data_IF_869079423990
#
_entry.id   IF_869079423990
#
_cell.length_a   1.000
_cell.length_b   1.000
_cell.length_c   1.000
_cell.angle_alpha   90.00
_cell.angle_beta   90.00
_cell.angle_gamma   90.00
#
_symmetry.space_group_name_H-M   'P 1'
#
loop_
_entity.id
_entity.type
_entity.pdbx_description
1 polymer ?
#
# COMPACT_ATOMS: atom_id res chain seq x y z
N UNK A 1 -4.86 9.35 2.39
CA UNK A 1 -5.24 8.85 3.03
C UNK A 1 -5.25 8.23 4.42
N UNK A 2 -5.44 8.64 5.80
CA UNK A 2 -5.19 8.63 6.89
C UNK A 2 -5.98 7.25 8.19
N UNK A 3 -5.84 7.01 9.29
CA UNK A 3 -7.13 6.88 10.09
C UNK A 3 -7.44 7.24 11.15
N UNK A 4 -8.67 7.07 11.66
CA UNK A 4 -9.10 7.60 12.73
C UNK A 4 -8.62 8.34 13.83
N UNK A 5 -7.79 6.93 14.07
CA UNK A 5 -6.33 7.21 15.29
C UNK A 5 -5.62 8.43 15.16
N UNK A 6 -4.51 8.44 13.28
CA UNK A 6 -3.64 9.01 13.05
C UNK A 6 -4.44 10.59 12.86
N UNK A 7 -5.51 10.70 11.98
CA UNK A 7 -5.70 11.84 11.34
C UNK A 7 -5.11 13.04 11.89
N UNK A 8 -5.39 13.46 13.15
CA UNK A 8 -5.28 14.59 14.36
C UNK A 8 -3.56 14.65 14.43
N UNK A 9 -3.28 13.77 14.57
CA UNK A 9 -1.44 14.03 14.78
C UNK A 9 -1.03 14.21 12.87
N UNK A 10 -1.71 13.77 12.25
CA UNK A 10 -1.33 13.73 10.84
C UNK A 10 -1.54 15.32 10.39
N UNK A 11 -2.57 16.12 10.86
CA UNK A 11 -3.20 17.47 10.36
C UNK A 11 -2.04 18.69 11.02
N UNK A 12 -1.99 18.74 12.43
CA UNK A 12 -1.08 18.78 13.83
C UNK A 12 0.27 19.12 13.28
N UNK A 13 0.65 17.84 12.40
CA UNK A 13 2.19 18.28 12.24
C UNK A 13 2.27 19.13 10.85
N UNK A 14 1.46 18.75 9.88
CA UNK A 14 1.69 19.38 8.48
C UNK A 14 1.17 20.56 9.07
N UNK A 15 0.34 21.36 9.77
CA UNK A 15 0.34 22.76 9.98
C UNK A 15 1.48 23.34 10.96
N UNK A 16 2.00 22.68 12.19
CA UNK A 16 2.93 23.23 12.73
C UNK A 16 4.70 23.47 11.60
N UNK A 17 4.59 22.60 10.75
CA UNK A 17 5.63 22.75 9.64
C UNK A 17 5.03 23.87 8.28
N UNK A 18 3.80 24.27 8.47
CA UNK A 18 2.85 24.98 7.34
C UNK A 18 3.21 24.12 5.97
N UNK A 19 2.60 23.00 5.98
CA UNK A 19 2.28 22.06 4.66
C UNK A 19 4.15 21.78 4.13
N UNK A 20 4.93 22.32 4.35
CA UNK A 20 6.27 22.06 3.67
C UNK A 20 6.34 23.43 2.65
N UNK A 21 5.45 24.62 2.90
CA UNK A 21 5.31 25.22 1.54
C UNK A 21 4.39 24.65 0.37
N UNK A 22 4.15 23.95 0.61
CA UNK A 22 2.63 23.08 -0.21
C UNK A 22 1.43 24.21 0.26
N UNK A 23 0.40 24.35 -0.30
CA UNK A 23 -0.96 24.90 -0.49
C UNK A 23 -1.78 24.39 0.60
N UNK A 24 -1.98 24.70 1.55
CA UNK A 24 -3.02 24.02 2.59
C UNK A 24 -4.33 23.54 1.88
N UNK A 25 -4.94 24.60 1.22
CA UNK A 25 -6.31 24.30 0.51
C UNK A 25 -6.42 23.37 -0.52
N UNK A 26 -5.34 22.61 -0.75
CA UNK A 26 -4.64 21.88 -2.13
C UNK A 26 -4.87 20.42 -1.37
N UNK A 27 -4.56 20.33 0.46
CA UNK A 27 -4.43 19.13 1.04
C UNK A 27 -6.10 18.66 1.26
N UNK A 28 -6.14 17.43 0.64
CA UNK A 28 -7.63 16.89 1.95
C UNK A 28 -7.17 15.72 2.36
N UNK A 29 -8.08 15.40 3.32
CA UNK A 29 -7.60 14.26 4.15
C UNK A 29 -9.12 13.63 4.24
N UNK A 30 -8.78 12.19 3.85
CA UNK A 30 -10.06 10.89 4.03
C UNK A 30 -9.89 9.89 4.90
N UNK A 31 -10.49 9.63 5.19
CA UNK A 31 -10.45 8.02 6.57
C UNK A 31 -10.35 6.36 5.93
N UNK A 32 -9.63 5.98 6.14
CA UNK A 32 -9.12 4.63 5.83
C UNK A 32 -10.79 3.32 6.67
N UNK A 33 -11.50 2.82 6.11
CA UNK A 33 -12.06 1.91 6.71
C UNK A 33 -11.13 0.81 7.75
N UNK A 34 -12.61 0.52 8.99
CA UNK A 34 -12.00 -0.51 9.93
C UNK A 34 -13.00 -1.69 9.62
N UNK A 35 -12.39 -2.63 9.98
CA UNK A 35 -13.54 -4.04 9.94
C UNK A 35 -13.14 -4.38 11.69
N UNK A 36 -14.24 -5.33 12.18
CA UNK A 36 -13.83 -6.17 13.62
C UNK A 36 -12.91 -6.98 13.54
N UNK A 37 -11.95 -7.51 14.78
CA UNK A 37 -11.69 -8.58 14.83
C UNK A 37 -12.80 -9.72 15.35
N UNK A 38 -12.17 -10.46 14.66
CA UNK A 38 -13.18 -12.00 15.36
C UNK A 38 -11.79 -13.00 16.34
N UNK A 39 -12.12 -13.60 16.74
CA UNK A 39 -11.36 -14.49 17.47
C UNK A 39 -11.50 -15.77 16.70
N UNK A 40 -11.09 -17.12 17.46
CA UNK A 40 -10.97 -18.25 16.54
C UNK A 40 -12.51 -19.00 16.42
N UNK A 41 -13.25 -18.71 17.03
CA UNK A 41 -14.62 -19.09 16.76
C UNK A 41 -15.21 -18.47 16.37
N UNK A 42 -14.81 -17.07 15.95
CA UNK A 42 -15.78 -16.31 14.90
C UNK A 42 -16.58 -14.80 15.35
N UNK A 43 -16.37 -15.35 16.63
CA UNK A 43 -16.58 -14.33 17.48
C UNK A 43 -16.27 -12.88 17.76
N UNK A 44 -16.86 -11.65 17.79
CA UNK A 44 -16.71 -10.41 18.13
C UNK A 44 -15.53 -10.17 19.06
N UNK A 45 -14.35 -9.72 19.14
CA UNK A 45 -13.28 -9.29 20.02
C UNK A 45 -14.18 -8.10 20.78
N UNK A 46 -14.23 -8.24 21.83
CA UNK A 46 -14.66 -6.28 22.82
C UNK A 46 -12.95 -6.07 23.15
N UNK A 47 -13.36 -4.52 23.44
CA UNK A 47 -11.68 -3.94 23.95
C UNK A 47 -11.79 -3.76 25.09
N UNK A 48 -11.03 -2.99 25.98
CA UNK A 48 -11.22 -2.11 27.80
C UNK A 48 -12.05 -1.40 27.41
N UNK A 49 -12.70 -1.01 26.21
CA UNK A 49 -13.84 0.02 26.90
C UNK A 49 -15.25 -0.49 26.48
N UNK A 50 -15.88 -1.61 26.36
CA UNK A 50 -16.44 -2.61 26.25
C UNK A 50 -17.00 -1.73 24.52
N UNK A 51 -16.28 -1.73 23.71
CA UNK A 51 -16.72 -1.49 22.45
C UNK A 51 -15.89 -2.68 21.55
N UNK A 52 -16.43 -2.80 20.12
CA UNK A 52 -16.12 -4.21 19.29
C UNK A 52 -14.81 -3.34 19.21
N UNK A 53 -13.64 -4.35 18.99
CA UNK A 53 -12.21 -3.67 18.95
C UNK A 53 -12.40 -4.09 16.95
N UNK A 54 -11.91 -3.07 16.86
CA UNK A 54 -11.60 -2.94 14.71
C UNK A 54 -10.17 -2.72 14.84
N UNK A 55 -9.86 -3.01 13.44
CA UNK A 55 -8.39 -3.09 13.25
C UNK A 55 -8.80 -2.19 11.50
N UNK A 56 -7.55 -1.40 10.83
CA UNK A 56 -7.92 -1.30 9.32
C UNK A 56 -8.06 -2.12 8.59
N UNK A 57 -8.94 -1.72 7.29
CA UNK A 57 -9.38 -2.87 6.49
C UNK A 57 -8.00 -3.34 5.53
N UNK A 58 -7.04 -2.48 5.64
CA UNK A 58 -5.98 -2.42 4.73
C UNK A 58 -5.98 -1.43 3.54
N UNK A 59 -4.97 -1.44 2.98
CA UNK A 59 -4.91 -0.06 2.06
C UNK A 59 -5.66 -0.21 0.63
N UNK A 60 -6.54 -1.35 0.07
CA UNK A 60 -6.72 -1.59 -0.52
C UNK A 60 -8.78 -0.99 -0.31
N UNK A 61 -8.98 0.08 1.13
CA UNK A 61 -9.99 0.35 1.12
C UNK A 61 -9.82 1.62 0.60
N UNK A 62 -8.81 2.43 -0.37
CA UNK A 62 -8.59 3.60 -0.79
C UNK A 62 -9.54 3.93 -1.81
N UNK A 63 -10.07 3.44 -2.51
CA UNK A 63 -11.22 3.04 -3.43
C UNK A 63 -12.01 3.55 -2.66
N UNK A 64 -12.51 2.95 -1.98
CA UNK A 64 -14.53 2.98 -1.40
C UNK A 64 -14.41 4.26 -0.37
N UNK A 65 -13.01 4.38 0.34
CA UNK A 65 -12.64 5.49 1.01
C UNK A 65 -12.64 6.98 0.28
N UNK A 66 -11.97 7.39 -0.39
CA UNK A 66 -12.11 8.18 -1.99
C UNK A 66 -13.43 8.79 -1.93
N UNK A 67 -14.23 7.22 -2.48
CA UNK A 67 -15.83 7.72 -2.88
C UNK A 67 -16.58 8.49 -1.54
N UNK A 68 -16.76 7.46 -0.34
CA UNK A 68 -17.38 7.89 0.35
C UNK A 68 -17.03 9.58 1.30
N UNK A 69 -15.55 9.91 0.95
CA UNK A 69 -15.23 11.48 1.38
C UNK A 69 -15.74 12.06 0.22
N UNK A 70 -15.77 11.83 -0.94
CA UNK A 70 -16.23 13.24 -2.06
C UNK A 70 -14.87 13.33 -2.75
N UNK A 71 -14.26 12.82 -2.62
CA UNK A 71 -12.73 12.72 -3.39
C UNK A 71 -12.75 12.70 -4.23
N UNK A 72 -13.29 11.59 -4.98
CA UNK A 72 -13.63 11.57 -6.44
C UNK A 72 -14.31 12.58 -7.22
N UNK A 73 -15.35 12.86 -6.72
CA UNK A 73 -15.98 13.89 -6.85
C UNK A 73 -15.38 14.73 -7.42
N UNK A 74 -14.73 15.35 -6.43
CA UNK A 74 -13.37 16.78 -6.31
C UNK A 74 -12.65 16.68 -7.21
N UNK A 75 -12.00 15.94 -7.80
CA UNK A 75 -11.04 15.07 -8.35
C UNK A 75 -11.42 15.27 -9.94
N UNK A 76 -12.78 15.15 -10.50
CA UNK A 76 -13.37 15.12 -11.64
C UNK A 76 -13.72 16.63 -11.86
N UNK A 77 -14.28 17.19 -10.51
CA UNK A 77 -14.91 18.57 -10.56
C UNK A 77 -13.49 19.75 -11.18
N UNK A 78 -12.33 19.23 -10.58
CA UNK A 78 -11.11 19.73 -10.91
C UNK A 78 -10.33 19.18 -12.22
N UNK A 79 -10.83 18.42 -13.16
CA UNK A 79 -10.59 18.33 -14.28
C UNK A 79 -9.20 16.87 -14.19
N UNK A 80 -9.05 16.30 -12.74
CA UNK A 80 -7.80 15.45 -12.83
C UNK A 80 -8.10 14.21 -13.60
N UNK A 81 -6.86 13.89 -14.24
CA UNK A 81 -7.00 12.53 -14.98
C UNK A 81 -6.64 11.56 -14.86
N UNK A 82 -5.28 11.87 -13.90
CA UNK A 82 -4.54 10.85 -13.53
C UNK A 82 -4.62 11.13 -11.67
N UNK A 83 -4.17 9.76 -11.19
CA UNK A 83 -4.04 10.10 -9.69
C UNK A 83 -3.38 8.96 -9.72
N UNK A 84 -1.84 9.47 -8.85
CA UNK A 84 -0.75 8.69 -8.18
C UNK A 84 -1.00 8.15 -7.22
N UNK A 85 -0.52 7.00 -6.47
CA UNK A 85 -0.67 6.41 -5.00
C UNK A 85 0.34 6.18 -4.88
N UNK A 86 1.44 6.26 -4.08
CA UNK A 86 2.44 5.82 -3.48
C UNK A 86 2.72 5.43 -1.88
N UNK A 87 3.72 4.84 -1.24
CA UNK A 87 4.04 4.64 -0.01
C UNK A 87 4.35 5.76 0.31
N UNK A 88 4.00 6.21 1.85
CA UNK A 88 4.41 7.55 2.92
C UNK A 88 6.02 7.05 3.12
N UNK A 89 6.27 6.10 3.17
CA UNK A 89 7.30 5.13 4.21
C UNK A 89 8.47 5.47 2.76
N UNK A 90 8.61 5.37 1.85
CA UNK A 90 9.29 4.88 0.86
C UNK A 90 10.04 6.76 0.87
N UNK A 91 10.96 7.38 1.11
CA UNK A 91 11.48 8.79 1.18
C UNK A 91 11.87 8.79 -0.50
N UNK A 92 12.58 7.83 -1.51
CA UNK A 92 12.58 8.27 -2.62
C UNK A 92 11.47 8.39 -3.85
N UNK A 93 10.41 8.15 -2.89
CA UNK A 93 9.19 8.43 -3.86
C UNK A 93 9.35 9.49 -5.11
N UNK A 94 9.15 8.86 -6.06
CA UNK A 94 9.15 10.04 -7.37
C UNK A 94 7.36 10.10 -8.08
N UNK A 95 6.64 11.04 -7.09
CA UNK A 95 5.43 11.27 -6.93
C UNK A 95 4.66 11.21 -8.40
N UNK A 96 5.31 12.45 -9.67
CA UNK A 96 5.05 12.66 -10.93
C UNK A 96 6.41 12.16 -11.87
N UNK A 97 6.05 11.23 -12.66
CA UNK A 97 6.63 10.83 -13.62
C UNK A 97 6.10 10.68 -14.56
N UNK A 98 6.46 11.76 -15.83
CA UNK A 98 6.23 11.85 -17.00
C UNK A 98 6.23 10.92 -18.03
N UNK A 99 7.52 9.66 -17.58
CA UNK A 99 7.74 8.28 -18.74
C UNK A 99 6.24 7.51 -18.00
N UNK A 100 6.05 6.98 -16.85
CA UNK A 100 5.04 6.43 -15.99
C UNK A 100 3.84 6.95 -16.97
N UNK A 101 3.50 7.64 -16.96
CA UNK A 101 2.19 8.74 -17.61
C UNK A 101 2.87 7.98 -18.64
N UNK A 102 3.23 8.51 -19.43
CA UNK A 102 3.37 8.36 -21.38
C UNK A 102 3.21 6.94 -21.62
N UNK A 103 3.96 5.96 -21.05
CA UNK A 103 4.06 4.53 -21.42
C UNK A 103 2.72 4.11 -20.84
N UNK A 104 2.02 4.18 -20.07
CA UNK A 104 0.47 4.18 -19.57
C UNK A 104 -0.39 4.89 -21.29
N UNK A 105 -0.39 5.87 -20.81
CA UNK A 105 -1.16 6.50 -22.21
C UNK A 105 -0.88 5.16 -23.30
N UNK A 106 0.49 5.16 -23.80
CA UNK A 106 0.87 4.93 -25.08
C UNK A 106 0.52 3.54 -25.38
N UNK A 107 0.35 2.50 -24.07
CA UNK A 107 0.00 1.73 -23.92
C UNK A 107 -1.77 1.22 -24.10
N UNK A 108 -2.51 2.71 -23.96
CA UNK A 108 -3.77 2.09 -23.70
C UNK A 108 -4.26 1.24 -22.35
N UNK A 109 -3.52 1.82 -21.72
CA UNK A 109 -4.10 0.80 -20.19
C UNK A 109 -4.31 2.16 -18.99
N UNK A 110 -5.40 1.64 -18.33
CA UNK A 110 -6.05 2.28 -17.42
C UNK A 110 -5.17 2.50 -15.71
N UNK A 111 -4.37 1.49 -15.82
CA UNK A 111 -3.73 1.59 -14.85
C UNK A 111 -1.94 1.55 -14.88
N UNK A 112 -0.98 1.50 -14.32
CA UNK A 112 0.15 1.17 -14.44
C UNK A 112 0.88 1.16 -12.66
N UNK A 113 2.47 0.70 -12.90
CA UNK A 113 3.08 0.74 -11.53
C UNK A 113 4.63 0.88 -11.95
N UNK A 114 5.35 1.44 -11.17
CA UNK A 114 6.79 1.26 -10.80
C UNK A 114 7.33 0.11 -10.52
N UNK A 115 8.09 -0.92 -10.77
CA UNK A 115 8.68 -1.58 -9.94
C UNK A 115 10.33 -1.68 -9.92
N UNK A 116 11.05 -2.40 -9.29
CA UNK A 116 12.50 -2.54 -8.75
C UNK A 116 12.90 -3.98 -8.62
N UNK A 117 14.21 -4.18 -9.30
CA UNK A 117 14.34 -5.62 -9.42
C UNK A 117 14.89 -6.07 -7.88
N UNK A 118 14.19 -7.40 -7.48
CA UNK A 118 14.55 -7.97 -6.53
C UNK A 118 15.42 -8.39 -6.01
N UNK A 119 16.36 -8.29 -4.51
CA UNK A 119 17.83 -8.32 -4.59
C UNK A 119 18.08 -9.58 -4.42
N UNK A 120 17.15 -10.40 -3.91
CA UNK A 120 17.57 -11.94 -3.71
C UNK A 120 16.60 -12.82 -3.24
N UNK A 121 16.25 -13.64 -3.62
CA UNK A 121 14.91 -14.75 -3.59
C UNK A 121 14.15 -14.43 -2.19
N UNK A 122 14.83 -14.35 -0.93
CA UNK A 122 14.26 -14.42 -0.08
C UNK A 122 14.07 -12.67 0.32
N UNK A 123 14.08 -11.90 -0.21
CA UNK A 123 13.43 -10.63 -0.01
C UNK A 123 11.75 -10.47 0.17
N UNK A 124 11.88 -10.23 1.32
CA UNK A 124 10.19 -9.88 1.60
C UNK A 124 9.45 -8.85 1.28
N UNK A 125 9.12 -8.91 -0.04
CA UNK A 125 8.53 -8.28 -0.96
C UNK A 125 7.38 -8.89 -1.81
N UNK A 126 6.23 -7.82 -1.82
CA UNK A 126 5.34 -8.59 -2.84
C UNK A 126 6.03 -8.44 -4.85
N UNK A 127 5.16 -9.09 -5.59
CA UNK A 127 5.90 -9.21 -6.96
C UNK A 127 4.97 -9.35 -7.73
N UNK A 128 5.24 -8.35 -8.98
CA UNK A 128 4.35 -8.97 -10.06
C UNK A 128 4.55 -9.94 -10.75
N UNK A 129 3.45 -10.53 -11.04
CA UNK A 129 3.43 -11.58 -12.01
C UNK A 129 1.85 -11.42 -12.63
N UNK A 130 1.52 -12.49 -14.04
CA UNK A 130 0.41 -12.87 -14.69
C UNK A 130 -0.34 -14.26 -14.33
N UNK A 131 -1.50 -13.98 -13.55
CA UNK A 131 -2.05 -15.16 -13.27
C UNK A 131 -3.55 -15.46 -14.34
N UNK A 132 -3.70 -16.63 -14.79
CA UNK A 132 -4.54 -16.33 -16.21
C UNK A 132 -4.67 -15.43 -17.25
N UNK A 133 -3.64 -14.78 -17.28
CA UNK A 133 -3.26 -13.43 -18.04
C UNK A 133 -3.51 -12.69 -17.61
N UNK A 134 -3.72 -12.09 -16.34
CA UNK A 134 -4.24 -10.80 -15.87
C UNK A 134 -3.23 -10.79 -14.59
N UNK A 135 -2.82 -9.28 -14.51
CA UNK A 135 -1.86 -8.81 -13.64
C UNK A 135 -2.04 -9.02 -11.82
N UNK A 136 -1.37 -9.38 -11.54
CA UNK A 136 -1.22 -9.87 -9.80
C UNK A 136 -0.24 -9.26 -9.52
N UNK A 137 -0.18 -9.19 -7.74
CA UNK A 137 0.88 -9.37 -7.25
C UNK A 137 0.76 -10.27 -5.99
N UNK A 138 1.87 -10.82 -6.28
CA UNK A 138 1.62 -12.24 -5.20
C UNK A 138 2.60 -11.80 -4.13
N UNK A 139 2.30 -11.64 -2.81
CA UNK A 139 3.18 -11.43 -1.23
C UNK A 139 3.86 -12.62 -1.01
N UNK A 140 5.06 -12.29 -0.17
CA UNK A 140 6.39 -13.35 -0.14
C UNK A 140 6.01 -14.51 0.33
N UNK A 141 5.07 -14.83 1.40
CA UNK A 141 4.45 -15.23 2.41
C UNK A 141 3.07 -16.54 1.18
N UNK A 142 3.09 -15.71 0.10
CA UNK A 142 2.30 -17.04 -0.72
C UNK A 142 2.84 -17.14 -1.81
N UNK A 143 3.76 -17.06 -2.16
CA UNK A 143 5.47 -17.24 -3.41
C UNK A 143 5.78 -18.78 -2.49
N UNK A 144 5.60 -19.87 -3.29
CA UNK A 144 6.01 -21.08 -3.03
C UNK A 144 8.26 -20.88 -2.82
N UNK A 145 8.94 -21.41 -2.29
CA UNK A 145 10.30 -21.26 -2.58
C UNK A 145 10.91 -21.51 -3.17
N UNK A 146 10.13 -22.75 -4.24
CA UNK A 146 10.94 -23.29 -5.78
C UNK A 146 11.07 -21.86 -6.66
N UNK A 147 9.12 -21.88 -6.96
CA UNK A 147 9.00 -20.38 -7.65
C UNK A 147 9.86 -19.10 -7.01
N UNK A 148 9.74 -18.25 -5.87
CA UNK A 148 10.98 -17.67 -5.34
C UNK A 148 12.26 -17.74 -6.18
N UNK A 149 13.01 -19.13 -6.32
CA UNK A 149 14.00 -18.90 -6.61
C UNK A 149 14.30 -19.46 -8.29
N UNK A 150 12.69 -19.57 -8.67
CA UNK A 150 13.17 -19.80 -10.46
C UNK A 150 14.12 -18.64 -11.07
N UNK A 151 14.86 -18.73 -12.05
CA UNK A 151 15.46 -18.01 -12.75
C UNK A 151 15.06 -18.11 -14.13
N UNK A 152 15.11 -17.40 -15.04
CA UNK A 152 14.98 -17.48 -16.38
C UNK A 152 16.37 -17.48 -17.14
N UNK A 153 16.31 -17.56 -18.40
CA UNK A 153 17.72 -18.43 -19.09
C UNK A 153 18.70 -17.40 -19.08
N UNK A 154 18.51 -15.70 -18.92
CA UNK A 154 19.38 -14.46 -18.37
C UNK A 154 20.00 -14.61 -16.87
N UNK A 155 19.47 -15.86 -16.46
CA UNK A 155 19.83 -15.58 -15.30
C UNK A 155 19.03 -14.53 -13.80
N UNK A 156 17.64 -14.12 -14.54
CA UNK A 156 17.22 -13.09 -13.39
C UNK A 156 16.56 -14.15 -12.83
N UNK A 157 15.48 -13.82 -11.66
CA UNK A 157 14.90 -14.41 -11.30
C UNK A 157 13.12 -14.13 -11.84
N UNK A 158 12.48 -14.98 -12.25
CA UNK A 158 11.16 -15.14 -12.75
C UNK A 158 9.88 -14.10 -12.07
N UNK A 159 10.05 -14.34 -10.86
CA UNK A 159 9.42 -13.27 -9.72
C UNK A 159 10.05 -12.71 -9.31
N UNK A 160 11.00 -11.47 -9.92
CA UNK A 160 12.10 -10.32 -9.92
C UNK A 160 11.07 -8.83 -9.80
N UNK A 161 10.15 -8.71 -10.23
CA UNK A 161 9.73 -7.57 -10.44
C UNK A 161 8.93 -7.15 -9.06
N UNK A 162 9.48 -6.43 -8.30
CA UNK A 162 8.79 -5.97 -6.82
C UNK A 162 7.90 -4.74 -6.73
N UNK A 163 7.18 -4.90 -6.16
CA UNK A 163 6.00 -4.08 -5.58
C UNK A 163 6.45 -2.94 -4.89
N UNK A 164 6.84 -1.72 -5.38
CA UNK A 164 7.02 -0.64 -4.52
C UNK A 164 6.23 0.31 -3.87
N UNK A 165 4.70 -0.39 -4.23
CA UNK A 165 3.86 1.27 -3.66
C UNK A 165 3.93 2.41 -4.47
N UNK A 166 3.68 2.22 -5.51
CA UNK A 166 4.35 3.45 -7.18
C UNK A 166 3.01 3.08 -8.10
N UNK A 167 2.12 3.59 -7.90
CA UNK A 167 1.05 3.18 -9.13
C UNK A 167 0.63 4.55 -9.17
N UNK A 168 0.36 4.35 -10.37
CA UNK A 168 -0.86 5.23 -11.55
C UNK A 168 -2.09 5.02 -11.70
N UNK A 169 -3.20 5.76 -11.84
CA UNK A 169 -4.20 5.21 -11.95
C UNK A 169 -5.43 6.16 -13.31
N UNK A 170 -6.10 6.10 -13.34
CA UNK A 170 -6.76 7.12 -14.19
C UNK A 170 -7.76 7.30 -13.56
N UNK A 171 -8.19 8.49 -13.49
CA UNK A 171 -9.76 8.86 -12.76
C UNK A 171 -10.77 7.93 -13.03
N UNK A 172 -11.19 7.20 -14.30
CA UNK A 172 -12.01 6.33 -14.84
C UNK A 172 -11.98 4.93 -13.77
N UNK A 173 -10.84 4.60 -13.80
CA UNK A 173 -10.09 3.35 -12.86
C UNK A 173 -10.51 3.71 -11.53
N UNK A 174 -9.71 4.71 -10.64
CA UNK A 174 -10.46 5.39 -9.73
C UNK A 174 -11.98 5.14 -9.16
N UNK A 175 -12.36 5.57 -10.30
CA UNK A 175 -14.39 5.51 -9.84
C UNK A 175 -14.84 4.25 -10.15
N UNK A 176 -14.70 3.14 -11.05
CA UNK A 176 -14.58 2.02 -11.69
C UNK A 176 -14.33 0.93 -10.62
N UNK A 177 -12.97 1.09 -9.83
CA UNK A 177 -12.70 0.54 -8.60
C UNK A 177 -13.47 1.13 -7.29
N UNK A 178 -13.85 1.85 -7.28
CA UNK A 178 -14.48 2.57 -6.24
C UNK A 178 -16.08 2.09 -5.62
N UNK A 179 -16.15 1.16 -7.04
CA UNK A 179 -17.40 0.12 -6.69
C UNK A 179 -17.63 -1.01 -7.03
N UNK A 180 -16.12 -1.19 -6.74
CA UNK A 180 -15.65 -3.23 -6.41
C UNK A 180 -15.39 -3.31 -4.98
N UNK A 181 -15.79 -4.54 -4.75
CA UNK A 181 -15.35 -5.27 -3.44
C UNK A 181 -13.66 -5.60 -3.59
N UNK A 182 -12.92 -5.50 -3.05
CA UNK A 182 -11.87 -6.55 -3.19
C UNK A 182 -11.69 -7.46 -2.28
N UNK A 183 -11.18 -8.49 -2.49
CA UNK A 183 -11.17 -9.96 -1.13
C UNK A 183 -10.28 -9.36 -0.32
N UNK A 184 -10.89 -10.07 0.92
CA UNK A 184 -9.80 -9.74 1.93
C UNK A 184 -8.39 -11.17 2.27
N UNK A 185 -7.54 -10.76 2.58
CA UNK A 185 -6.46 -11.64 3.28
C UNK A 185 -6.52 -11.44 4.56
N UNK A 186 -6.36 -12.83 5.25
CA UNK A 186 -6.80 -13.38 6.61
C UNK A 186 -5.22 -12.92 7.14
N UNK A 187 -5.24 -12.27 8.14
CA UNK A 187 -3.77 -12.16 9.29
C UNK A 187 -4.21 -12.73 10.67
N UNK A 188 -3.66 -13.70 11.19
CA UNK A 188 -3.70 -14.29 12.71
C UNK A 188 -2.85 -12.98 13.27
N UNK A 189 -3.74 -12.52 14.45
CA UNK A 189 -2.85 -11.06 15.35
C UNK A 189 -3.05 -11.64 16.87
N UNK A 190 -2.36 -10.88 17.69
CA UNK A 190 -2.69 -10.53 18.84
C UNK A 190 -3.24 -9.40 19.25
N UNK A 191 -4.59 -9.95 20.08
CA UNK A 191 -5.81 -8.95 20.44
C UNK A 191 -6.12 -8.96 22.03
N UNK A 192 -5.27 -8.22 22.89
CA UNK A 192 -5.77 -7.93 24.29
C UNK A 192 -7.30 -7.94 24.03
N UNK A 193 -8.18 -8.27 24.95
CA UNK A 193 -9.96 -8.36 25.20
C UNK A 193 -10.79 -8.40 26.58
N UNK A 194 -11.90 -8.08 26.51
CA UNK A 194 -12.35 -8.38 27.88
C UNK A 194 -13.30 -9.42 27.74
N UNK A 195 -13.26 -10.90 28.37
CA UNK A 195 -13.35 -12.17 28.83
C UNK A 195 -15.32 -11.63 29.44
N UNK A 196 -16.14 -12.36 29.25
CA UNK A 196 -17.39 -12.47 29.62
C UNK A 196 -18.13 -11.83 30.87
N UNK A 197 -16.37 -12.30 32.04
CA UNK A 197 -16.57 -11.46 33.26
C UNK A 197 -16.14 -10.28 33.27
N UNK A 198 -15.93 -9.71 32.37
CA UNK A 198 -15.13 -8.14 32.02
C UNK A 198 -13.85 -7.79 32.90
N UNK A 199 -13.02 -9.21 32.53
CA UNK A 199 -11.36 -8.94 32.85
C UNK A 199 -10.81 -8.62 31.99
N UNK A 200 -10.13 -7.28 31.67
CA UNK A 200 -8.93 -7.33 30.51
C UNK A 200 -8.13 -8.56 30.79
N UNK A 201 -8.00 -9.01 29.13
CA UNK A 201 -6.95 -10.12 29.13
C UNK A 201 -6.02 -9.50 28.45
N UNK A 202 -5.03 -9.66 29.08
CA UNK A 202 -3.44 -9.86 27.73
C UNK A 202 -3.00 -10.39 27.21
N UNK A 203 -2.77 -10.79 26.07
CA UNK A 203 -2.43 -12.13 24.94
C UNK A 203 -1.61 -11.93 24.96
N UNK A 204 -0.50 -13.24 25.00
CA UNK A 204 0.90 -13.40 24.59
C UNK A 204 1.45 -13.88 22.95
N UNK A 205 0.30 -14.92 22.54
CA UNK A 205 0.31 -15.46 21.34
C UNK A 205 -1.33 -14.93 20.37
N UNK A 206 -0.96 -15.15 19.25
CA UNK A 206 -2.04 -14.47 18.52
C UNK A 206 -3.21 -15.23 18.46
N UNK A 207 -4.27 -14.99 18.68
CA UNK A 207 -5.83 -15.04 18.67
C UNK A 207 -6.63 -14.56 17.97
N UNK A 208 -6.79 -13.61 17.37
CA UNK A 208 -7.65 -12.67 16.35
C UNK A 208 -7.42 -13.13 14.90
N UNK A 209 -8.56 -13.00 14.52
CA UNK A 209 -8.06 -12.96 12.98
C UNK A 209 -8.47 -11.27 11.73
N UNK A 210 -7.94 -10.63 11.78
CA UNK A 210 -7.63 -9.18 11.28
C UNK A 210 -7.87 -9.87 9.73
N UNK A 211 -8.77 -8.39 9.11
CA UNK A 211 -9.01 -8.53 7.55
C UNK A 211 -8.21 -7.60 6.98
N UNK A 212 -7.70 -7.98 6.15
CA UNK A 212 -7.49 -6.45 5.35
C UNK A 212 -7.61 -6.69 3.16
N UNK A 213 -8.17 -5.79 2.87
CA UNK A 213 -8.10 -5.69 1.48
C UNK A 213 -6.32 -4.99 0.85
N UNK A 214 -5.98 -5.58 -0.19
CA UNK A 214 -4.72 -4.33 -0.80
C UNK A 214 -5.23 -4.24 -1.94
N UNK A 215 -4.38 -2.97 -1.97
CA UNK A 215 -4.54 -2.22 -2.97
C UNK A 215 -4.53 -2.63 -4.76
N UNK A 216 -3.24 -3.60 -4.66
CA UNK A 216 -2.81 -4.22 -5.28
C UNK A 216 -3.80 -5.54 -6.25
N UNK A 217 -4.64 -6.02 -5.24
CA UNK A 217 -5.62 -6.67 -5.55
C UNK A 217 -6.23 -6.31 -6.86
N UNK A 218 -6.93 -4.98 -6.92
CA UNK A 218 -7.58 -4.07 -7.51
C UNK A 218 -7.22 -4.26 -9.11
N UNK A 219 -5.96 -5.03 -9.35
CA UNK A 219 -5.01 -5.09 -10.77
C UNK A 219 -5.78 -6.17 -11.69
N UNK A 220 -6.10 -7.18 -10.26
CA UNK A 220 -6.75 -8.41 -11.42
C UNK A 220 -8.18 -7.71 -12.55
N UNK A 221 -9.15 -6.67 -12.22
CA UNK A 221 -9.93 -6.22 -12.30
C UNK A 221 -9.89 -5.71 -13.82
N UNK A 222 -8.22 -6.03 -14.10
CA UNK A 222 -7.88 -5.40 -15.53
C UNK A 222 -7.24 -6.37 -16.65
N UNK A 223 -7.57 -6.27 -17.81
CA UNK A 223 -6.95 -7.03 -18.92
C UNK A 223 -5.39 -7.14 -18.74
N UNK A 224 -4.50 -6.11 -18.65
CA UNK A 224 -2.88 -5.42 -18.75
C UNK A 224 -2.99 -4.09 -17.87
N UNK A 225 -1.48 -4.47 -17.52
CA UNK A 225 -1.29 -3.03 -16.55
C UNK A 225 0.33 -2.81 -17.47
N UNK A 226 0.54 -1.57 -17.40
CA UNK A 226 1.69 -0.91 -17.76
C UNK A 226 2.97 -1.15 -16.58
N UNK A 227 3.85 -1.77 -16.45
CA UNK A 227 5.07 -1.43 -15.96
C UNK A 227 6.26 -1.01 -15.78
N UNK A 228 6.72 0.28 -15.18
CA UNK A 228 7.97 0.77 -15.86
C UNK A 228 9.03 0.38 -14.41
N UNK A 229 9.81 -0.52 -15.15
CA UNK A 229 11.19 -0.90 -13.95
C UNK A 229 12.21 0.32 -13.96
N UNK A 230 12.26 0.90 -12.79
CA UNK A 230 13.21 1.86 -12.23
C UNK A 230 14.32 1.12 -11.39
N UNK A 231 15.35 2.55 -11.52
CA UNK A 231 16.60 1.73 -10.78
C UNK A 231 16.51 1.85 -9.16
N UNK A 232 16.26 0.98 -8.28
CA UNK A 232 16.42 0.86 -7.30
C UNK A 232 16.91 2.10 -6.08
N UNK A 233 18.34 2.02 -6.46
CA UNK A 233 18.52 3.09 -5.63
C UNK A 233 18.15 4.69 -5.96
N UNK A 234 17.39 5.12 -7.03
CA UNK A 234 16.85 5.88 -7.35
C UNK A 234 15.19 6.49 -6.83
N UNK A 235 14.83 5.43 -6.09
CA UNK A 235 13.48 5.14 -6.61
C UNK A 235 12.43 4.23 -5.11
N UNK A 236 13.97 3.65 -4.77
CA UNK A 236 13.67 2.92 -3.57
C UNK A 236 14.00 2.89 -1.96
N UNK A 237 13.86 3.70 -0.88
CA UNK A 237 13.77 3.89 0.41
C UNK A 237 13.33 3.56 1.43
N UNK A 238 12.75 2.52 1.62
CA UNK A 238 12.04 2.44 2.54
C UNK A 238 12.13 2.84 3.87
N UNK A 239 11.18 3.32 4.71
CA UNK A 239 10.96 3.01 6.93
C UNK A 239 10.00 2.24 7.13
N UNK A 240 10.17 0.92 7.19
CA UNK A 240 9.63 -0.14 7.85
C UNK A 240 9.92 -0.75 9.08
N UNK A 241 11.50 -0.43 9.68
CA UNK A 241 11.63 -1.02 11.11
C UNK A 241 12.15 0.52 11.90
N UNK A 242 12.16 0.59 12.80
CA UNK A 242 12.82 1.61 13.98
C UNK A 242 14.26 1.48 13.91
N UNK A 243 15.10 0.21 13.68
CA UNK A 243 16.60 0.15 13.33
C UNK A 243 16.57 -1.17 12.38
N UNK A 244 18.00 -1.72 11.81
CA UNK A 244 18.53 -2.09 11.05
C UNK A 244 17.90 -2.00 9.74
N UNK A 245 17.53 -2.98 9.00
CA UNK A 245 17.06 -2.57 7.66
C UNK A 245 15.99 -2.40 7.47
N UNK A 246 16.04 -1.23 6.56
CA UNK A 246 14.70 0.26 5.83
C UNK A 246 14.35 0.16 7.35
N UNK A 247 15.18 1.16 7.94
CA UNK A 247 15.08 1.83 9.15
C UNK A 247 15.11 3.21 8.69
N UNK A 248 15.50 4.59 9.61
CA UNK A 248 15.68 5.65 9.14
C UNK A 248 16.98 5.81 8.69
N UNK A 249 18.11 5.39 9.40
CA UNK A 249 19.11 5.72 8.80
C UNK A 249 20.08 4.81 7.87
N UNK A 250 19.17 3.72 6.89
CA UNK A 250 19.34 2.94 6.21
C UNK A 250 18.83 4.19 4.83
N UNK A 251 17.49 4.25 5.28
CA UNK A 251 16.80 5.60 4.15
C UNK A 251 17.39 6.35 4.25
N UNK A 252 17.77 7.45 5.13
CA UNK A 252 18.63 8.76 4.89
C UNK A 252 20.10 8.32 4.63
N UNK A 253 21.13 7.38 4.54
CA UNK A 253 22.08 6.75 3.42
C UNK A 253 21.38 7.01 2.42
N UNK A 254 20.62 5.91 2.20
CA UNK A 254 20.43 5.99 0.54
C UNK A 254 19.97 7.13 -0.08
N UNK A 255 18.82 7.95 0.85
CA UNK A 255 18.58 9.40 0.18
C UNK A 255 20.04 10.37 -0.53
N UNK A 256 21.18 10.41 0.88
CA UNK A 256 22.35 11.09 0.98
C UNK A 256 22.65 10.28 -0.53
N UNK A 257 23.53 9.36 -0.74
CA UNK A 257 23.93 9.22 -1.71
C UNK A 257 23.70 8.66 -2.95
N UNK A 258 21.80 9.01 -2.95
CA UNK A 258 21.21 9.19 -4.59
C UNK A 258 21.31 10.81 -5.00
N UNK A 259 21.36 11.56 -3.96
CA UNK A 259 21.81 13.18 -4.07
C UNK A 259 23.20 13.23 -4.34
N UNK A 260 23.97 12.69 -3.77
CA UNK A 260 25.30 12.65 -4.22
C UNK A 260 25.65 12.50 -5.67
N UNK A 261 25.55 11.25 -5.89
CA UNK A 261 25.14 10.65 -7.27
C UNK A 261 24.29 11.75 -8.79
N UNK A 262 23.63 12.31 -8.22
CA UNK A 262 23.27 13.49 -9.23
C UNK A 262 23.99 14.57 -9.33
N UNK A 263 25.36 15.21 -8.86
CA UNK A 263 25.94 16.13 -8.59
C UNK A 263 27.59 15.45 -9.39
#
# INVERSE_FOLDING_TARGET
MTSSENKQQTVEFLEKNNYFGYPKEKVKFFIQGNLPLVDTNGELIIDKNCLIKEASDGNGSIYQSMKKDGIIEDMKQNNIKWIFVGGVDNILLKIVDPVLTGLTIKENNKISSKSVVKTNPKEKVGVFCKIAGKPKVIEYTELPEDMACKRDENGELVFGEVNILSHLYSIQAIDELSNKKLPYHVAFKKANYLDDNGNFIQVTEPNAYKFEAFIFDAFEEYEDMSILRVKREEEFAPIKNAEGTDSPETACKLYTDFINSQN
#
